data_IF_621250646505
#
_entry.id   IF_621250646505
#
_cell.length_a   1.000
_cell.length_b   1.000
_cell.length_c   1.000
_cell.angle_alpha   90.00
_cell.angle_beta   90.00
_cell.angle_gamma   90.00
#
_symmetry.space_group_name_H-M   'P 1'
#
loop_
_entity.id
_entity.type
_entity.pdbx_description
1 polymer ?
#
# COMPACT_ATOMS: atom_id res chain seq x y z
N UNK A 1 -13.39 7.27 1.79
CA UNK A 1 -12.94 7.30 3.12
C UNK A 1 -12.86 8.86 3.20
N UNK A 2 -13.12 9.53 4.35
CA UNK A 2 -12.84 11.13 4.58
C UNK A 2 -11.37 11.66 4.54
N UNK A 3 -10.33 12.47 4.38
CA UNK A 3 -9.36 13.14 4.05
C UNK A 3 -8.85 12.84 5.35
N UNK A 4 -9.40 13.17 6.50
CA UNK A 4 -8.62 12.96 8.59
C UNK A 4 -9.10 11.95 8.48
N UNK A 5 -9.58 10.77 8.24
CA UNK A 5 -9.60 9.61 8.77
C UNK A 5 -8.61 8.58 7.68
N UNK A 6 -8.65 9.29 6.51
CA UNK A 6 -7.05 8.84 5.60
C UNK A 6 -6.10 8.98 6.05
N UNK A 7 -5.55 10.42 6.65
CA UNK A 7 -4.28 11.04 7.25
C UNK A 7 -3.82 10.19 8.88
N UNK A 8 -5.11 10.08 9.32
CA UNK A 8 -5.01 9.07 10.85
C UNK A 8 -4.64 7.81 10.52
N UNK A 9 -5.54 6.60 9.52
CA UNK A 9 -4.74 5.59 9.29
C UNK A 9 -3.58 5.43 8.98
N UNK A 10 -2.92 6.29 7.81
CA UNK A 10 -1.47 6.57 7.48
C UNK A 10 -0.77 6.71 8.46
N UNK A 11 -1.03 7.61 9.23
CA UNK A 11 -0.23 7.67 10.44
C UNK A 11 0.44 6.95 11.46
N UNK A 12 -1.14 6.03 11.66
CA UNK A 12 -1.30 5.39 12.64
C UNK A 12 -0.30 3.76 12.20
N UNK A 13 -0.35 3.63 10.48
CA UNK A 13 0.37 2.42 10.07
C UNK A 13 1.73 2.76 10.51
N UNK A 14 1.90 4.11 10.50
CA UNK A 14 4.09 4.18 10.60
C UNK A 14 3.96 4.04 12.23
N UNK A 15 3.31 3.79 13.23
CA UNK A 15 3.67 3.79 14.28
C UNK A 15 3.96 1.98 15.20
N UNK A 16 3.84 0.76 14.28
CA UNK A 16 3.66 0.00 14.48
C UNK A 16 4.35 -0.92 15.88
N UNK A 17 3.58 -0.69 17.25
CA UNK A 17 4.23 -0.59 18.33
C UNK A 17 2.95 -1.37 18.87
N UNK A 18 2.79 -2.32 19.99
CA UNK A 18 1.50 -2.57 20.42
C UNK A 18 1.25 -1.21 21.72
N UNK A 19 2.33 -0.62 21.82
CA UNK A 19 2.49 0.14 23.35
C UNK A 19 1.20 1.29 23.51
N UNK A 20 1.15 1.16 24.53
CA UNK A 20 -0.16 2.13 25.78
C UNK A 20 -1.74 2.28 25.00
N UNK A 21 -2.41 1.65 25.81
CA UNK A 21 -3.32 2.37 26.91
C UNK A 21 -4.40 3.03 26.90
N UNK A 22 -5.27 2.97 26.96
CA UNK A 22 -6.49 4.03 27.61
C UNK A 22 -5.63 5.50 27.86
N UNK A 23 -5.67 6.44 27.26
CA UNK A 23 -4.91 7.45 27.23
C UNK A 23 -5.85 8.75 27.34
N UNK A 24 -6.10 9.09 28.78
CA UNK A 24 -7.16 10.19 29.42
C UNK A 24 -7.10 11.26 28.76
N UNK A 25 -7.50 12.38 28.13
CA UNK A 25 -7.62 13.76 27.86
C UNK A 25 -6.59 14.75 28.18
N UNK A 26 -6.09 14.51 29.51
CA UNK A 26 -4.91 15.06 30.11
C UNK A 26 -3.31 14.12 29.21
N UNK A 27 -3.27 13.35 29.37
CA UNK A 27 -2.12 12.42 28.60
C UNK A 27 -1.88 12.81 27.70
N UNK A 28 -3.28 13.15 26.58
CA UNK A 28 -3.15 13.47 24.96
C UNK A 28 -2.49 14.73 25.11
N UNK A 29 -3.01 15.59 26.26
CA UNK A 29 -2.74 17.02 25.29
C UNK A 29 -1.32 17.26 26.10
N UNK A 30 -0.65 16.41 26.51
CA UNK A 30 1.02 16.17 26.83
C UNK A 30 1.84 15.88 25.85
N UNK A 31 0.95 14.57 25.32
CA UNK A 31 1.49 13.54 24.31
C UNK A 31 1.57 14.32 23.00
N UNK A 32 0.74 15.43 22.48
CA UNK A 32 0.77 15.70 21.38
C UNK A 32 2.32 16.74 21.08
N UNK A 33 2.57 17.35 22.11
CA UNK A 33 3.54 18.30 22.29
C UNK A 33 5.02 17.59 21.60
N UNK A 34 5.02 16.16 22.91
CA UNK A 34 6.01 15.49 22.79
C UNK A 34 6.35 14.97 21.02
N UNK A 35 5.16 14.73 20.65
CA UNK A 35 4.78 14.04 18.86
C UNK A 35 5.16 14.79 18.13
N UNK A 36 4.99 15.90 18.49
CA UNK A 36 5.40 17.14 17.69
C UNK A 36 6.94 17.81 17.90
N UNK A 37 7.37 17.89 18.78
CA UNK A 37 9.11 17.56 19.19
C UNK A 37 9.73 16.87 18.19
N UNK A 38 9.36 15.60 18.24
CA UNK A 38 9.97 14.29 18.00
C UNK A 38 9.92 13.43 16.46
N UNK A 39 8.18 14.52 16.06
CA UNK A 39 7.94 13.89 14.41
C UNK A 39 8.15 14.82 13.72
N UNK A 40 9.38 14.25 12.94
CA UNK A 40 10.03 15.87 12.20
C UNK A 40 9.72 15.64 10.29
N UNK A 41 8.88 14.68 10.23
CA UNK A 41 8.51 14.55 8.94
C UNK A 41 7.08 15.43 8.87
N UNK A 42 7.19 16.63 7.88
CA UNK A 42 6.36 17.34 6.89
C UNK A 42 5.06 16.25 6.04
N UNK A 43 4.36 16.65 6.20
CA UNK A 43 2.92 16.23 5.22
C UNK A 43 3.27 16.17 3.97
N UNK A 44 3.80 16.78 3.30
CA UNK A 44 4.50 16.86 2.20
C UNK A 44 5.64 15.27 1.76
N UNK A 45 6.50 15.11 2.66
CA UNK A 45 7.46 14.05 3.06
C UNK A 45 6.45 12.70 3.13
N UNK A 46 5.96 12.56 4.36
CA UNK A 46 4.65 11.33 4.70
C UNK A 46 3.76 10.89 3.12
N UNK A 47 3.49 12.10 2.38
CA UNK A 47 2.50 11.88 0.94
C UNK A 47 3.52 10.94 0.20
N UNK A 48 5.36 11.71 0.21
CA UNK A 48 5.69 11.31 -1.07
C UNK A 48 6.31 10.07 -0.56
N UNK A 49 6.45 9.55 1.09
CA UNK A 49 6.42 8.13 1.02
C UNK A 49 5.86 7.02 1.17
N UNK A 50 4.44 7.63 1.27
CA UNK A 50 3.91 6.48 0.30
C UNK A 50 3.27 6.70 -0.73
N UNK A 51 3.62 7.39 -1.71
CA UNK A 51 3.08 7.61 -3.00
C UNK A 51 4.71 6.91 -3.57
N UNK A 52 5.58 6.92 -3.30
CA UNK A 52 6.94 6.04 -3.92
C UNK A 52 6.38 4.87 -3.46
N UNK A 53 6.38 4.88 -2.02
CA UNK A 53 5.71 3.23 -1.66
C UNK A 53 4.94 2.40 -2.38
N UNK A 54 3.90 3.11 -2.87
CA UNK A 54 2.80 2.32 -3.60
C UNK A 54 3.78 1.92 -5.42
N UNK A 55 4.13 3.57 -5.91
CA UNK A 55 4.63 3.07 -6.87
C UNK A 55 5.60 2.23 -6.98
N UNK A 56 6.54 1.75 -6.07
CA UNK A 56 8.05 0.70 -5.71
C UNK A 56 6.93 -0.79 -6.29
N UNK A 57 5.50 -1.10 -4.93
CA UNK A 57 4.95 -1.80 -4.98
C UNK A 57 4.25 -2.45 -6.30
N UNK A 58 3.81 -1.42 -6.97
CA UNK A 58 2.86 -1.64 -8.39
C UNK A 58 3.53 -1.75 -9.48
N UNK A 59 4.97 -1.22 -9.30
CA UNK A 59 6.12 -1.82 -10.41
C UNK A 59 6.86 -3.18 -10.01
N UNK A 60 6.83 -3.07 -8.74
CA UNK A 60 7.33 -4.28 -8.75
C UNK A 60 6.57 -6.07 -8.77
N UNK A 61 4.98 -6.03 -8.04
CA UNK A 61 3.94 -6.98 -8.77
C UNK A 61 4.23 -6.70 -9.89
N UNK A 62 4.09 -6.19 -10.85
CA UNK A 62 4.26 -5.97 -12.48
C UNK A 62 5.12 -6.28 -12.84
N UNK A 63 6.60 -6.28 -12.26
CA UNK A 63 7.83 -7.26 -12.75
C UNK A 63 7.43 -8.51 -12.35
N UNK A 64 6.84 -9.26 -11.02
CA UNK A 64 6.65 -10.43 -10.72
C UNK A 64 6.06 -10.74 -11.75
N UNK A 65 4.69 -10.41 -12.56
CA UNK A 65 3.71 -10.80 -13.19
C UNK A 65 4.05 -11.41 -14.51
N UNK A 66 5.30 -10.64 -14.69
CA UNK A 66 6.24 -10.21 -16.53
C UNK A 66 6.68 -11.48 -16.43
N UNK A 67 6.68 -12.73 -15.76
CA UNK A 67 7.50 -13.85 -15.52
C UNK A 67 8.51 -14.04 -16.77
N UNK A 68 9.71 -14.32 -16.59
CA UNK A 68 10.87 -14.27 -17.40
C UNK A 68 10.63 -15.41 -18.74
N UNK A 69 10.22 -15.37 -19.92
CA UNK A 69 10.58 -16.21 -20.65
C UNK A 69 12.00 -15.92 -21.06
N UNK A 70 12.54 -16.94 -21.94
CA UNK A 70 14.11 -17.22 -22.57
C UNK A 70 14.66 -15.74 -22.69
N UNK A 71 13.99 -14.73 -23.71
CA UNK A 71 14.36 -13.33 -23.80
C UNK A 71 14.23 -12.56 -22.68
N UNK A 72 13.79 -12.48 -21.11
CA UNK A 72 13.48 -11.92 -20.69
C UNK A 72 14.97 -11.96 -19.36
N UNK A 73 15.23 -13.36 -19.14
CA UNK A 73 16.79 -13.63 -18.42
C UNK A 73 17.42 -12.71 -18.99
N UNK A 74 17.86 -12.17 -20.06
CA UNK A 74 18.80 -11.46 -20.39
C UNK A 74 18.64 -9.72 -20.10
N UNK A 75 17.14 -9.35 -19.68
CA UNK A 75 16.99 -7.94 -19.14
C UNK A 75 16.55 -7.72 -18.01
N UNK A 76 16.59 -8.95 -16.64
CA UNK A 76 16.35 -8.96 -15.59
C UNK A 76 17.77 -9.37 -14.70
N UNK A 77 18.15 -8.58 -13.63
CA UNK A 77 19.05 -9.47 -12.50
C UNK A 77 18.43 -10.72 -12.38
N UNK A 78 19.59 -11.33 -11.70
CA UNK A 78 19.07 -12.60 -11.17
C UNK A 78 18.34 -12.60 -9.38
N UNK A 79 18.18 -11.15 -9.03
CA UNK A 79 17.30 -10.86 -7.53
C UNK A 79 16.01 -10.88 -8.31
N UNK A 80 15.89 -10.18 -9.35
CA UNK A 80 14.68 -9.74 -10.05
C UNK A 80 13.49 -10.98 -10.37
N UNK A 81 14.62 -11.94 -11.10
CA UNK A 81 14.00 -12.97 -11.58
C UNK A 81 13.60 -13.80 -10.47
N UNK A 82 14.35 -14.07 -9.39
CA UNK A 82 14.22 -15.14 -7.95
C UNK A 82 13.19 -14.46 -7.38
N UNK A 83 13.03 -12.68 -7.46
CA UNK A 83 12.08 -12.47 -6.69
C UNK A 83 10.43 -12.64 -7.59
N UNK A 84 10.54 -12.63 -8.85
CA UNK A 84 9.81 -13.17 -9.74
C UNK A 84 9.02 -14.25 -9.82
N UNK A 85 9.73 -15.31 -9.35
CA UNK A 85 9.76 -16.58 -9.36
C UNK A 85 9.01 -16.94 -7.88
N UNK A 86 9.28 -16.09 -6.87
CA UNK A 86 8.23 -16.34 -5.67
C UNK A 86 7.47 -15.51 -5.72
N UNK A 87 6.78 -14.22 -6.44
CA UNK A 87 5.18 -14.29 -6.92
C UNK A 87 4.71 -15.49 -7.68
N UNK A 88 5.05 -15.66 -8.84
CA UNK A 88 4.58 -17.12 -9.36
C UNK A 88 4.33 -17.93 -8.38
N UNK A 89 5.45 -18.66 -7.39
CA UNK A 89 4.72 -19.94 -6.74
C UNK A 89 4.22 -19.92 -5.88
N UNK A 90 3.82 -18.53 -5.34
CA UNK A 90 3.54 -17.87 -3.85
C UNK A 90 2.06 -17.71 -4.54
N UNK A 91 1.84 -17.22 -4.98
CA UNK A 91 0.59 -16.06 -5.45
C UNK A 91 -0.02 -16.64 -6.53
N UNK A 92 0.47 -16.36 -7.96
CA UNK A 92 -0.31 -16.01 -9.39
C UNK A 92 -0.91 -17.72 -9.19
N UNK A 93 0.11 -18.89 -9.12
CA UNK A 93 -0.91 -20.43 -9.97
C UNK A 93 -1.85 -20.55 -8.69
N UNK A 94 -1.80 -20.64 -7.72
CA UNK A 94 -2.75 -20.84 -6.73
C UNK A 94 -4.12 -19.53 -6.81
N UNK A 95 -3.69 -18.37 -7.01
CA UNK A 95 -4.32 -17.45 -7.51
C UNK A 95 -5.53 -17.67 -8.77
N UNK A 96 -4.62 -18.39 -9.49
CA UNK A 96 -5.40 -18.29 -11.22
C UNK A 96 -6.23 -19.60 -11.02
N UNK A 97 -5.77 -21.03 -10.36
CA UNK A 97 -6.70 -22.15 -9.81
C UNK A 97 -7.74 -22.13 -9.42
N UNK A 98 -7.42 -21.27 -8.14
CA UNK A 98 -8.60 -20.85 -7.31
C UNK A 98 -9.68 -20.24 -8.40
N UNK A 99 -9.35 -19.01 -8.75
CA UNK A 99 -10.22 -18.16 -9.96
C UNK A 99 -10.39 -18.61 -10.92
N UNK A 100 -9.96 -19.54 -11.70
CA UNK A 100 -10.21 -20.61 -12.95
C UNK A 100 -9.75 -19.37 -14.14
N UNK A 101 -8.75 -18.86 -14.23
CA UNK A 101 -8.38 -17.86 -14.83
C UNK A 101 -7.42 -18.32 -15.79
N UNK A 102 -7.25 -17.76 -17.11
CA UNK A 102 -6.18 -17.61 -17.72
C UNK A 102 -4.92 -16.75 -17.44
N UNK A 103 -3.77 -17.54 -17.30
CA UNK A 103 -2.62 -16.69 -16.90
C UNK A 103 -2.25 -15.62 -17.87
N UNK A 104 -2.23 -16.39 -18.65
CA UNK A 104 -1.36 -15.13 -19.71
C UNK A 104 -2.44 -13.94 -19.93
N UNK A 105 -3.88 -14.04 -19.95
CA UNK A 105 -4.59 -12.93 -19.98
C UNK A 105 -4.89 -12.12 -18.76
N UNK A 106 -4.84 -12.88 -17.76
CA UNK A 106 -4.75 -12.16 -16.36
C UNK A 106 -3.36 -11.40 -16.54
N UNK A 107 -2.10 -11.79 -16.74
CA UNK A 107 -0.92 -11.24 -16.42
C UNK A 107 -0.96 -9.99 -17.09
N UNK A 108 -0.94 -10.12 -18.61
CA UNK A 108 -1.22 -8.82 -19.40
C UNK A 108 -2.48 -7.76 -18.88
N UNK A 109 -3.49 -7.77 -18.31
CA UNK A 109 -4.61 -6.87 -17.93
C UNK A 109 -3.77 -6.25 -16.74
N UNK A 110 -3.27 -7.37 -15.25
CA UNK A 110 -2.97 -6.63 -14.26
C UNK A 110 -1.61 -5.72 -14.82
N UNK A 111 -0.71 -6.22 -15.72
CA UNK A 111 0.87 -5.21 -15.23
C UNK A 111 0.65 -4.42 -16.17
N UNK A 112 -0.57 -4.16 -17.18
CA UNK A 112 -0.76 -2.86 -17.93
C UNK A 112 -1.68 -1.67 -17.07
N UNK A 113 -3.12 -2.13 -16.09
CA UNK A 113 -3.21 -1.79 -15.05
C UNK A 113 -2.51 -1.60 -13.98
N UNK A 114 -1.21 -1.99 -13.83
CA UNK A 114 -0.86 -1.55 -12.40
C UNK A 114 0.39 -0.84 -12.80
N UNK A 115 1.06 -0.42 -14.46
CA UNK A 115 1.78 0.55 -14.83
C UNK A 115 0.95 1.66 -15.05
N UNK A 116 -0.38 1.64 -14.80
CA UNK A 116 -0.92 2.77 -15.65
C UNK A 116 -1.50 3.12 -13.90
N UNK A 117 -1.49 2.59 -13.13
CA UNK A 117 -1.48 3.40 -11.60
C UNK A 117 0.05 3.92 -11.34
N UNK A 118 0.99 2.96 -11.68
CA UNK A 118 2.09 3.78 -11.40
C UNK A 118 2.40 5.14 -11.60
N UNK A 119 2.11 5.26 -12.78
CA UNK A 119 2.14 6.75 -13.08
C UNK A 119 1.37 8.02 -12.71
N UNK A 120 0.44 7.33 -12.28
CA UNK A 120 -0.88 8.65 -11.10
C UNK A 120 -0.27 8.40 -9.42
N UNK A 121 0.84 7.72 -8.80
CA UNK A 121 0.47 7.66 -8.00
C UNK A 121 0.81 9.40 -6.79
N UNK A 122 1.24 10.15 -7.64
CA UNK A 122 1.41 11.67 -7.25
C UNK A 122 -0.37 11.97 -6.63
N UNK A 123 -1.37 11.57 -6.85
CA UNK A 123 -2.63 11.45 -7.12
C UNK A 123 -3.11 10.43 -5.50
N UNK A 124 -2.56 9.80 -5.22
CA UNK A 124 -2.63 9.04 -3.86
C UNK A 124 -2.42 9.53 -2.74
N UNK A 125 -3.17 9.24 -1.57
CA UNK A 125 -2.18 9.52 -0.16
C UNK A 125 -2.14 11.33 0.11
N UNK A 126 -2.61 11.98 -0.62
CA UNK A 126 -2.53 13.28 0.13
C UNK A 126 -2.58 13.89 1.15
N UNK A 127 -1.73 14.17 2.04
CA UNK A 127 -1.94 15.03 3.35
C UNK A 127 -1.61 16.19 3.20
N UNK A 128 -2.39 17.29 2.96
CA UNK A 128 -2.91 18.37 2.64
C UNK A 128 -2.20 19.16 4.11
N UNK A 129 -2.62 18.98 5.33
CA UNK A 129 -2.25 19.56 6.69
C UNK A 129 -2.26 18.37 7.46
N UNK A 130 -1.18 18.48 8.55
CA UNK A 130 -1.73 17.48 9.91
C UNK A 130 -2.09 18.38 10.97
N UNK A 131 -3.17 18.23 11.12
CA UNK A 131 -3.76 19.23 12.35
C UNK A 131 -3.55 18.44 13.72
N UNK A 132 -4.05 19.16 14.86
CA UNK A 132 -3.80 18.08 16.37
C UNK A 132 -4.76 16.96 16.35
N UNK A 133 -5.46 16.83 15.68
CA UNK A 133 -6.85 15.81 15.84
C UNK A 133 -6.21 15.08 15.12
N UNK A 134 -5.50 14.58 14.36
CA UNK A 134 -4.47 13.65 12.91
C UNK A 134 -3.74 13.03 14.10
N UNK A 135 -2.71 13.77 14.88
CA UNK A 135 -1.95 13.36 16.21
C UNK A 135 -2.32 12.91 17.22
N UNK A 136 -3.76 13.40 17.39
CA UNK A 136 -4.38 12.73 18.60
C UNK A 136 -4.78 11.47 18.07
N UNK A 137 -5.22 11.16 17.06
CA UNK A 137 -5.47 9.88 16.47
C UNK A 137 -4.34 9.08 16.51
N UNK A 138 -3.23 9.29 16.42
CA UNK A 138 -1.62 8.21 16.67
C UNK A 138 -1.77 7.34 18.02
N UNK A 139 -2.54 8.27 19.16
CA UNK A 139 -2.62 7.76 20.53
C UNK A 139 -3.89 6.61 21.22
N UNK A 140 -5.11 6.99 19.88
CA UNK A 140 -5.99 6.33 20.73
C UNK A 140 -7.14 6.18 19.35
N UNK A 141 -6.86 6.14 18.43
CA UNK A 141 -7.55 5.17 17.22
C UNK A 141 -6.67 4.39 16.51
N UNK A 142 -6.89 2.62 16.54
CA UNK A 142 -6.46 1.72 15.67
C UNK A 142 -7.54 0.83 15.68
N UNK A 143 -8.52 1.17 14.61
CA UNK A 143 -9.40 0.41 13.63
C UNK A 143 -7.91 0.04 12.53
N UNK A 144 -7.68 -1.60 13.11
CA UNK A 144 -6.64 -2.43 11.79
C UNK A 144 -7.41 -2.09 10.49
N UNK A 145 -6.66 -1.74 9.42
CA UNK A 145 -7.37 -1.34 8.27
C UNK A 145 -6.46 -2.27 7.13
N UNK A 146 -6.47 -3.44 6.80
CA UNK A 146 -5.64 -3.50 5.32
C UNK A 146 -5.16 -2.75 4.85
N UNK A 147 -3.60 -2.75 4.84
CA UNK A 147 -2.76 -2.00 3.68
C UNK A 147 -3.62 -2.29 2.22
N UNK A 148 -3.96 -3.08 1.95
CA UNK A 148 -4.43 -3.18 0.76
C UNK A 148 -6.25 -2.90 0.56
N UNK A 149 -6.99 -2.70 1.72
CA UNK A 149 -8.22 -2.33 1.35
C UNK A 149 -7.80 -0.21 1.27
N UNK A 150 -7.01 -0.04 2.14
CA UNK A 150 -6.54 1.34 1.84
C UNK A 150 -6.03 1.68 0.72
N UNK A 151 -5.17 0.97 -0.13
CA UNK A 151 -4.44 0.96 -1.28
C UNK A 151 -5.52 0.87 -2.31
N UNK A 152 -6.90 -0.22 -2.60
CA UNK A 152 -7.51 -0.18 -3.03
C UNK A 152 -8.65 0.96 -3.77
N UNK A 153 -8.78 1.35 -2.32
CA UNK A 153 -9.93 2.88 -2.23
C UNK A 153 -9.05 3.68 -2.86
N UNK A 154 -7.98 4.08 -2.51
CA UNK A 154 -7.25 4.88 -2.99
C UNK A 154 -7.03 4.75 -4.86
N UNK A 155 -6.71 3.63 -5.23
CA UNK A 155 -6.85 3.89 -6.54
C UNK A 155 -8.26 3.73 -7.40
N UNK A 156 -9.30 3.12 -6.90
CA UNK A 156 -10.39 3.65 -7.26
C UNK A 156 -10.58 5.06 -7.65
N UNK A 157 -9.97 6.30 -6.65
CA UNK A 157 -9.97 7.47 -7.20
C UNK A 157 -9.48 8.25 -8.01
N UNK A 158 -8.25 7.23 -8.47
CA UNK A 158 -7.71 7.53 -9.95
C UNK A 158 -8.66 6.98 -11.23
N UNK A 159 -8.89 5.26 -11.14
CA UNK A 159 -9.39 5.01 -12.61
C UNK A 159 -10.20 3.75 -11.48
N UNK A 160 -11.46 3.00 -12.74
CA UNK A 160 -11.82 1.26 -11.99
C UNK A 160 -11.04 0.59 -12.09
N UNK A 161 -11.05 0.34 -10.86
CA UNK A 161 -10.03 -1.14 -10.64
C UNK A 161 -10.87 -2.22 -11.17
N UNK A 162 -9.95 -3.14 -11.69
CA UNK A 162 -10.45 -4.50 -12.41
C UNK A 162 -10.84 -5.78 -10.92
N UNK A 163 -11.96 -6.01 -10.76
CA UNK A 163 -12.17 -6.89 -9.69
C UNK A 163 -11.15 -8.01 -9.26
N UNK A 164 -11.14 -8.67 -11.00
CA UNK A 164 -9.90 -9.53 -10.27
C UNK A 164 -8.14 -9.12 -10.37
N UNK A 165 -7.85 -8.05 -10.45
CA UNK A 165 -6.95 -7.17 -9.83
C UNK A 165 -7.16 -6.98 -8.60
N UNK A 166 -8.35 -6.32 -8.26
CA UNK A 166 -8.33 -6.25 -7.14
C UNK A 166 -8.74 -7.78 -6.04
N UNK A 167 -9.38 -8.78 -6.53
CA UNK A 167 -8.96 -9.80 -5.74
C UNK A 167 -7.96 -10.21 -5.32
N UNK A 168 -6.68 -10.07 -6.73
CA UNK A 168 -5.27 -10.61 -6.61
C UNK A 168 -4.75 -9.58 -5.42
N UNK A 169 -4.77 -8.41 -5.41
CA UNK A 169 -3.94 -7.78 -4.35
C UNK A 169 -4.64 -7.69 -3.31
N UNK A 170 -5.57 -8.28 -3.00
CA UNK A 170 -6.43 -9.12 -1.73
C UNK A 170 -5.77 -10.53 -1.29
N UNK A 171 -5.33 -11.23 -2.33
CA UNK A 171 -4.71 -12.73 -1.88
C UNK A 171 -3.46 -13.15 -1.26
N UNK A 172 -3.53 -13.38 0.09
CA UNK A 172 -2.61 -13.71 1.16
C UNK A 172 -1.83 -12.50 1.43
N UNK A 173 -2.70 -10.96 1.05
CA UNK A 173 -2.58 -9.66 1.69
C UNK A 173 -1.13 -9.30 1.32
N UNK A 174 -0.85 -9.30 -0.20
CA UNK A 174 0.07 -8.85 -0.97
C UNK A 174 0.30 -7.68 -0.86
N UNK A 175 -0.17 -6.60 0.14
CA UNK A 175 0.34 -5.15 0.04
C UNK A 175 0.61 -4.96 1.60
N UNK A 176 0.07 -6.12 2.83
CA UNK A 176 0.24 -6.00 3.72
C UNK A 176 -0.86 -5.45 4.35
N UNK A 177 -0.53 -6.06 5.71
CA UNK A 177 -1.54 -5.47 6.95
C UNK A 177 -1.10 -4.64 7.97
N UNK A 178 -1.81 -3.76 8.45
CA UNK A 178 -0.95 -2.54 9.67
C UNK A 178 -1.89 -2.69 10.67
#
# INVERSE_FOLDING_TARGET
MSPSKLTQTLLASLLDSPAVVDITSLALKKAVPLIKAHFSFTADEITQAYQNACRYAFVGISVGLDSPTLFQTLRYSKVTREFAEQIEHQYLQAFAKQYGLSLSDFRQAAIESLRQFSKNTDKLFEIKVLTEADLAALIGHRESLAITEMVLEQMQGIAPVDDTLAAFLRYEDQLGNA
#
